data_IF_871601949194
#
_entry.id   IF_871601949194
#
_cell.length_a   1.000
_cell.length_b   1.000
_cell.length_c   1.000
_cell.angle_alpha   90.00
_cell.angle_beta   90.00
_cell.angle_gamma   90.00
#
_symmetry.space_group_name_H-M   'P 1'
#
loop_
_entity.id
_entity.type
_entity.pdbx_description
1 polymer ?
#
# COMPACT_ATOMS: atom_id res chain seq x y z
N UNK A 1 -7.34 11.45 -27.17
CA UNK A 1 -7.10 12.64 -27.40
C UNK A 1 -5.99 12.94 -25.84
N UNK A 2 -4.83 13.16 -26.37
CA UNK A 2 -3.76 13.01 -25.11
C UNK A 2 -4.00 14.44 -24.84
N UNK A 3 -4.78 14.62 -23.56
CA UNK A 3 -4.15 16.15 -22.45
C UNK A 3 -3.43 15.40 -21.68
N UNK A 4 -1.80 16.46 -21.60
CA UNK A 4 -1.00 16.72 -21.08
C UNK A 4 -0.95 18.02 -20.46
N UNK A 5 -1.41 18.44 -19.32
CA UNK A 5 -1.01 19.48 -18.94
C UNK A 5 0.18 19.67 -18.35
N UNK A 6 0.92 20.41 -19.43
CA UNK A 6 2.21 20.45 -18.95
C UNK A 6 2.47 22.20 -18.01
N UNK A 7 2.21 21.75 -16.75
CA UNK A 7 3.13 22.69 -15.66
C UNK A 7 3.16 21.39 -14.42
N UNK A 8 4.52 22.17 -14.02
CA UNK A 8 4.79 21.87 -12.32
C UNK A 8 3.67 22.88 -12.01
N UNK A 9 2.62 21.66 -11.90
CA UNK A 9 1.12 22.76 -11.83
C UNK A 9 0.07 22.10 -11.06
N UNK A 10 -0.61 22.91 -9.84
CA UNK A 10 -2.16 22.80 -9.19
C UNK A 10 -3.08 21.92 -9.45
N UNK A 11 -2.55 21.26 -10.81
CA UNK A 11 -3.93 20.58 -11.65
C UNK A 11 -3.92 19.21 -10.89
N UNK A 12 -4.90 18.69 -10.23
CA UNK A 12 -4.91 17.54 -9.01
C UNK A 12 -4.75 16.12 -10.65
N UNK A 13 -4.87 16.34 -11.86
CA UNK A 13 -4.54 15.14 -12.59
C UNK A 13 -3.11 15.42 -13.28
N UNK A 14 -2.38 14.54 -13.09
CA UNK A 14 -1.46 14.48 -13.66
C UNK A 14 -1.17 14.48 -15.52
N UNK A 15 -2.48 13.04 -15.42
CA UNK A 15 -2.38 12.87 -17.22
C UNK A 15 -3.35 11.77 -16.75
N UNK A 16 -4.52 11.88 -18.13
CA UNK A 16 -5.22 10.97 -18.27
C UNK A 16 -4.44 10.10 -19.83
N UNK A 17 -4.68 8.63 -20.20
CA UNK A 17 -4.44 8.25 -21.44
C UNK A 17 -5.18 7.16 -21.47
N UNK A 18 -6.41 7.86 -22.51
CA UNK A 18 -7.36 6.82 -22.62
C UNK A 18 -7.17 5.78 -24.21
N UNK A 19 -6.99 4.75 -24.03
CA UNK A 19 -6.52 3.58 -25.30
C UNK A 19 -7.84 3.51 -26.21
N UNK A 20 -7.74 3.26 -27.25
CA UNK A 20 -8.76 2.91 -28.20
C UNK A 20 -9.31 0.94 -28.61
N UNK A 21 -8.69 0.69 -27.73
CA UNK A 21 -8.94 -1.10 -27.20
C UNK A 21 -9.51 -1.05 -26.23
N UNK A 22 -10.06 -2.18 -25.28
CA UNK A 22 -10.68 -2.43 -24.47
C UNK A 22 -9.25 -2.84 -22.75
N UNK A 23 -9.06 -2.66 -22.20
CA UNK A 23 -8.13 -3.22 -21.52
C UNK A 23 -8.05 -2.43 -19.68
N UNK A 24 -7.41 -2.76 -18.80
CA UNK A 24 -7.61 -2.24 -17.78
C UNK A 24 -7.73 -1.07 -17.62
N UNK A 25 -8.10 -0.27 -15.97
CA UNK A 25 -8.07 0.92 -15.86
C UNK A 25 -7.11 0.52 -14.62
N UNK A 26 -5.80 1.86 -14.70
CA UNK A 26 -4.52 1.78 -13.92
C UNK A 26 -4.87 3.22 -13.81
N UNK A 27 -4.67 3.36 -11.82
CA UNK A 27 -4.85 4.44 -11.38
C UNK A 27 -3.39 4.64 -10.50
N UNK A 28 -2.67 5.84 -10.71
CA UNK A 28 -0.88 5.92 -10.14
C UNK A 28 -1.31 7.06 -9.20
N UNK A 29 -1.34 7.43 -8.27
CA UNK A 29 -1.16 8.17 -7.14
C UNK A 29 0.18 8.41 -6.80
N UNK A 30 0.32 10.08 -6.77
CA UNK A 30 1.93 10.74 -6.75
C UNK A 30 1.77 11.91 -5.43
N UNK A 31 2.39 11.66 -4.09
CA UNK A 31 2.74 12.85 -3.93
C UNK A 31 0.89 13.16 -2.57
N UNK A 32 0.96 11.43 -2.29
CA UNK A 32 -0.11 11.61 -0.61
C UNK A 32 0.52 12.38 0.67
N UNK A 33 1.68 12.43 0.54
CA UNK A 33 2.30 13.53 1.33
C UNK A 33 3.34 14.19 0.44
N UNK A 34 3.54 15.47 1.15
CA UNK A 34 3.34 16.86 -0.09
C UNK A 34 5.23 16.83 0.00
N UNK A 35 5.90 16.21 0.70
CA UNK A 35 7.43 15.84 0.76
C UNK A 35 8.22 14.51 -0.09
N UNK A 36 7.25 14.11 -0.52
CA UNK A 36 7.62 12.81 -1.47
C UNK A 36 7.21 12.86 -3.11
N UNK A 37 8.19 13.91 -3.61
CA UNK A 37 7.65 14.38 -4.99
C UNK A 37 7.93 13.06 -5.88
N UNK A 38 8.89 12.12 -5.51
CA UNK A 38 9.07 10.76 -6.54
C UNK A 38 8.32 10.40 -7.40
N UNK A 39 7.22 9.94 -7.02
CA UNK A 39 6.08 9.44 -7.39
C UNK A 39 5.34 9.97 -8.55
N UNK A 40 5.51 11.72 -8.01
CA UNK A 40 4.81 12.28 -8.72
C UNK A 40 5.23 12.96 -10.01
N UNK A 41 7.38 13.11 -9.95
CA UNK A 41 8.08 13.20 -11.53
C UNK A 41 7.66 11.67 -12.04
N UNK A 42 7.49 11.00 -11.40
CA UNK A 42 7.76 9.31 -12.40
C UNK A 42 7.00 9.47 -13.39
N UNK A 43 5.45 9.17 -12.88
CA UNK A 43 4.19 9.39 -13.51
C UNK A 43 4.56 10.65 -14.52
N UNK A 44 4.33 12.01 -14.28
CA UNK A 44 5.16 12.77 -15.51
C UNK A 44 5.57 12.09 -16.56
N UNK A 45 7.12 11.78 -16.26
CA UNK A 45 8.31 10.83 -17.21
C UNK A 45 7.96 9.70 -17.98
N UNK A 46 6.98 8.62 -17.20
CA UNK A 46 6.19 7.56 -17.70
C UNK A 46 5.08 8.18 -19.12
N UNK A 47 4.66 9.43 -18.62
CA UNK A 47 3.12 9.64 -19.70
C UNK A 47 3.99 10.32 -20.47
N UNK A 48 4.77 11.08 -20.50
CA UNK A 48 6.14 11.50 -21.33
C UNK A 48 6.52 10.90 -22.56
N UNK A 49 6.99 9.75 -21.53
CA UNK A 49 7.48 8.55 -22.62
C UNK A 49 7.03 7.92 -23.04
N UNK A 50 6.00 7.48 -22.88
CA UNK A 50 4.12 6.79 -24.03
C UNK A 50 4.22 7.93 -25.35
N UNK A 51 3.94 9.19 -24.76
CA UNK A 51 3.22 10.06 -25.68
C UNK A 51 4.30 10.64 -26.90
N UNK A 52 5.98 10.53 -26.82
CA UNK A 52 6.79 10.95 -27.28
C UNK A 52 6.96 9.47 -28.11
N UNK A 53 7.12 8.47 -27.54
CA UNK A 53 7.22 7.31 -28.52
C UNK A 53 6.10 6.53 -29.08
N UNK A 54 4.83 7.33 -29.35
CA UNK A 54 3.57 6.96 -29.81
C UNK A 54 2.86 5.54 -28.92
N UNK A 55 3.34 5.00 -27.80
CA UNK A 55 2.90 3.74 -27.35
C UNK A 55 1.54 3.59 -27.19
N UNK A 56 0.76 2.72 -27.98
CA UNK A 56 -0.54 2.53 -28.20
C UNK A 56 -1.07 1.89 -26.83
N UNK A 57 -1.72 2.59 -25.93
CA UNK A 57 -2.38 1.58 -24.90
C UNK A 57 -3.93 1.16 -25.00
N UNK A 58 -3.68 0.08 -24.19
CA UNK A 58 -5.12 -0.59 -23.64
C UNK A 58 -6.01 -0.21 -22.87
N UNK A 59 -7.08 0.23 -22.81
CA UNK A 59 -7.99 0.66 -21.40
C UNK A 59 -7.48 2.15 -21.22
N UNK A 60 -7.81 2.31 -19.96
CA UNK A 60 -6.90 3.38 -19.16
C UNK A 60 -6.12 3.75 -18.05
N UNK A 61 -5.46 4.93 -18.75
CA UNK A 61 -4.40 5.30 -17.17
C UNK A 61 -4.48 6.60 -17.05
N UNK A 62 -4.88 6.55 -15.41
CA UNK A 62 -4.89 8.08 -14.67
C UNK A 62 -3.11 8.24 -14.05
N UNK A 63 -2.75 9.32 -13.88
CA UNK A 63 -1.94 10.03 -13.10
C UNK A 63 -2.53 11.09 -12.17
N UNK A 64 -2.39 10.99 -10.88
CA UNK A 64 -3.12 11.70 -9.84
C UNK A 64 -2.37 12.03 -8.92
N UNK A 65 -2.74 13.18 -8.80
CA UNK A 65 -1.73 13.99 -8.02
C UNK A 65 -2.46 13.79 -6.33
N UNK A 66 -1.92 14.09 -5.17
CA UNK A 66 -2.03 13.31 -3.95
C UNK A 66 -2.48 14.65 -3.04
N UNK A 67 -1.71 15.01 -2.09
CA UNK A 67 -1.94 16.42 -1.64
C UNK A 67 -1.26 17.21 -2.18
N UNK A 68 -1.78 17.77 -3.27
CA UNK A 68 -1.50 19.26 -3.89
C UNK A 68 -0.92 20.60 -3.05
N UNK A 69 -1.22 20.96 -2.12
CA UNK A 69 -1.35 22.19 -1.29
C UNK A 69 0.37 22.02 -0.36
N UNK A 70 0.03 20.09 0.23
CA UNK A 70 1.66 19.86 0.84
C UNK A 70 2.32 19.63 -0.16
N UNK A 71 2.24 19.45 -1.32
CA UNK A 71 3.30 19.25 -2.02
C UNK A 71 4.05 20.47 -2.99
N UNK A 72 3.45 21.22 -2.95
CA UNK A 72 3.76 22.69 -2.86
C UNK A 72 4.56 23.45 -2.07
N UNK A 73 3.77 23.29 -0.52
CA UNK A 73 4.78 23.85 0.57
C UNK A 73 6.12 22.84 0.99
N UNK A 74 5.95 21.47 -0.10
CA UNK A 74 7.65 20.61 0.31
C UNK A 74 7.23 19.90 1.94
N UNK A 75 5.59 19.60 2.12
CA UNK A 75 5.59 19.54 3.36
C UNK A 75 4.63 18.34 3.61
N UNK A 76 4.91 17.29 4.43
CA UNK A 76 4.22 15.91 4.79
C UNK A 76 2.54 16.34 4.60
N UNK A 77 2.25 17.19 5.22
CA UNK A 77 0.68 17.93 5.34
C UNK A 77 0.64 19.17 5.84
N UNK A 78 -0.09 20.09 5.78
CA UNK A 78 -0.74 21.10 6.14
C UNK A 78 -1.16 21.16 7.66
N UNK A 79 -2.49 20.57 7.59
CA UNK A 79 -3.02 20.51 9.10
C UNK A 79 -2.86 19.14 9.26
N UNK A 80 -3.36 18.13 8.80
CA UNK A 80 -3.36 16.58 8.98
C UNK A 80 -3.07 15.43 8.00
N UNK A 81 -2.36 14.51 8.22
CA UNK A 81 -2.09 13.72 7.57
C UNK A 81 -3.39 12.71 6.78
N UNK A 82 -3.07 13.18 5.10
CA UNK A 82 -4.11 12.57 4.03
C UNK A 82 -4.26 11.18 3.96
N UNK A 83 -3.14 10.44 4.28
CA UNK A 83 -3.09 9.16 4.29
C UNK A 83 -3.49 8.71 6.04
N UNK A 84 -4.16 8.88 6.71
CA UNK A 84 -4.89 9.11 8.03
C UNK A 84 -6.76 9.46 7.57
N UNK A 85 -6.57 9.31 7.01
CA UNK A 85 -8.30 10.19 6.54
C UNK A 85 -9.30 9.27 6.01
N UNK A 86 -9.01 8.20 5.02
CA UNK A 86 -9.69 7.39 4.70
C UNK A 86 -10.45 6.14 5.01
N UNK A 87 -11.32 6.67 5.90
CA UNK A 87 -12.54 5.57 6.57
C UNK A 87 -14.10 6.09 6.14
N UNK A 88 -14.84 5.53 5.86
CA UNK A 88 -15.98 5.74 5.44
C UNK A 88 -16.75 6.54 6.56
N UNK A 89 -16.53 6.34 7.93
CA UNK A 89 -16.53 7.68 8.77
C UNK A 89 -16.62 8.96 8.95
N UNK A 90 -14.89 8.94 8.82
CA UNK A 90 -14.37 9.98 8.06
C UNK A 90 -14.82 10.86 7.24
N UNK A 91 -15.06 10.40 5.91
CA UNK A 91 -15.33 10.47 4.69
C UNK A 91 -16.61 11.42 4.60
N UNK A 92 -17.83 10.34 5.63
CA UNK A 92 -18.66 11.32 5.78
C UNK A 92 -19.18 12.28 6.87
N UNK A 93 -18.11 12.44 7.67
CA UNK A 93 -18.23 13.69 8.55
C UNK A 93 -17.77 15.51 7.97
N UNK A 94 -16.38 14.78 7.07
CA UNK A 94 -16.18 15.82 5.97
C UNK A 94 -17.24 15.83 5.29
N UNK A 95 -17.85 15.35 4.55
CA UNK A 95 -19.06 15.43 3.47
C UNK A 95 -19.74 16.45 3.81
N UNK A 96 -20.32 16.06 5.57
CA UNK A 96 -21.31 17.40 6.03
C UNK A 96 -20.49 18.51 6.42
N UNK A 97 -19.83 18.63 6.61
CA UNK A 97 -18.88 20.11 6.87
C UNK A 97 -19.39 21.13 6.24
N UNK A 98 -19.57 22.43 6.56
CA UNK A 98 -19.65 23.37 5.61
C UNK A 98 -18.10 23.57 4.95
N UNK A 99 -18.26 24.79 3.68
CA UNK A 99 -17.16 24.69 3.02
C UNK A 99 -15.98 25.54 3.80
N UNK A 100 -16.41 26.13 4.57
CA UNK A 100 -15.39 27.02 5.52
C UNK A 100 -14.75 26.61 7.11
N UNK A 101 -15.48 25.20 6.82
CA UNK A 101 -15.01 24.47 8.39
C UNK A 101 -13.80 23.42 7.62
N UNK A 102 -13.72 23.39 6.71
CA UNK A 102 -12.90 21.93 5.52
C UNK A 102 -11.42 22.23 5.98
N UNK A 103 -10.51 21.99 6.77
CA UNK A 103 -9.21 22.11 6.65
C UNK A 103 -8.48 21.53 5.31
N UNK A 104 -7.44 21.93 5.36
CA UNK A 104 -6.67 21.59 3.68
C UNK A 104 -6.63 19.81 3.34
N UNK A 105 -6.29 19.42 3.97
CA UNK A 105 -6.49 17.70 3.41
C UNK A 105 -8.34 17.42 3.57
N UNK A 106 -8.64 18.25 3.98
CA UNK A 106 -10.28 17.81 4.29
C UNK A 106 -10.46 17.84 2.34
N UNK A 107 -10.28 19.31 1.93
CA UNK A 107 -10.50 19.67 0.40
C UNK A 107 -9.90 18.77 -0.30
N UNK A 108 -8.77 18.20 -0.51
CA UNK A 108 -7.93 17.40 -0.50
C UNK A 108 -8.42 15.77 -0.89
N UNK A 109 -8.69 15.76 0.25
CA UNK A 109 -10.09 14.19 -0.19
C UNK A 109 -11.07 14.43 -0.45
N UNK A 110 -11.54 15.40 -0.39
CA UNK A 110 -12.68 15.13 -1.26
C UNK A 110 -12.45 15.41 -2.67
N UNK A 111 -11.78 16.32 -3.53
CA UNK A 111 -11.44 16.45 -4.52
C UNK A 111 -10.80 14.73 -5.33
N UNK A 112 -9.96 13.94 -4.22
CA UNK A 112 -9.63 12.46 -4.90
C UNK A 112 -10.99 11.72 -4.82
N UNK A 113 -11.50 11.95 -3.61
CA UNK A 113 -12.86 10.91 -3.78
C UNK A 113 -13.90 11.07 -4.82
N UNK A 114 -14.03 12.10 -5.29
CA UNK A 114 -14.91 12.68 -6.61
C UNK A 114 -14.36 12.11 -7.74
N UNK A 115 -13.18 12.03 -7.60
CA UNK A 115 -12.31 11.41 -9.18
C UNK A 115 -12.39 10.12 -8.98
N UNK A 116 -12.21 9.73 -7.74
CA UNK A 116 -12.57 8.22 -7.86
C UNK A 116 -13.64 7.71 -7.92
N UNK A 117 -14.86 8.06 -7.35
CA UNK A 117 -16.12 7.75 -8.24
C UNK A 117 -16.52 8.29 -9.26
N UNK A 118 -16.13 8.96 -10.04
CA UNK A 118 -15.89 9.15 -11.10
C UNK A 118 -15.79 7.79 -12.39
N UNK A 119 -14.32 7.71 -12.15
CA UNK A 119 -13.89 6.55 -12.62
C UNK A 119 -13.92 5.24 -12.50
N UNK A 120 -14.45 4.83 -11.26
CA UNK A 120 -15.20 3.96 -11.14
C UNK A 120 -16.70 3.55 -11.61
N UNK A 121 -17.43 5.06 -11.90
CA UNK A 121 -18.76 4.69 -12.36
C UNK A 121 -18.68 4.81 -13.98
N UNK A 122 -17.83 5.23 -14.46
CA UNK A 122 -17.71 5.65 -15.75
C UNK A 122 -16.37 4.87 -16.70
N UNK A 123 -15.69 4.01 -15.92
CA UNK A 123 -14.74 2.80 -16.28
C UNK A 123 -15.08 1.68 -16.54
N UNK A 124 -14.30 0.69 -17.18
CA UNK A 124 -14.51 -0.38 -16.70
C UNK A 124 -13.07 -1.10 -16.50
N UNK A 125 -12.63 -2.43 -15.72
CA UNK A 125 -11.62 -3.01 -15.00
C UNK A 125 -11.59 -4.34 -15.71
N UNK A 126 -10.01 -4.77 -15.79
CA UNK A 126 -9.61 -4.50 -14.08
C UNK A 126 -9.14 -3.43 -13.80
N UNK A 127 -9.56 -3.22 -12.37
CA UNK A 127 -8.97 -2.03 -11.84
C UNK A 127 -7.76 -1.76 -11.10
N UNK A 128 -6.97 -1.12 -10.86
CA UNK A 128 -5.27 -1.27 -10.31
C UNK A 128 -4.89 0.20 -9.67
N UNK A 129 -4.79 -0.11 -8.63
CA UNK A 129 -4.59 1.54 -7.80
C UNK A 129 -2.98 1.10 -7.42
N UNK A 130 -2.29 2.02 -7.48
CA UNK A 130 -0.65 1.89 -7.03
C UNK A 130 -0.51 3.21 -6.58
N UNK A 131 0.25 3.10 -5.39
CA UNK A 131 0.41 4.48 -4.40
C UNK A 131 2.12 4.86 -4.53
N UNK A 132 2.55 5.76 -4.95
CA UNK A 132 3.80 5.83 -5.21
C UNK A 132 4.51 6.38 -3.56
N UNK A 133 4.98 6.29 -2.80
CA UNK A 133 5.54 6.80 -1.48
C UNK A 133 7.11 6.30 -1.15
N UNK A 134 7.69 7.45 -0.32
CA UNK A 134 9.25 7.05 -0.09
C UNK A 134 9.12 7.04 1.79
N UNK A 135 10.23 6.60 1.79
CA UNK A 135 10.77 6.52 3.21
C UNK A 135 11.61 7.70 4.08
N UNK A 136 11.62 8.29 4.96
CA UNK A 136 12.69 9.08 5.82
C UNK A 136 14.29 8.42 5.93
N UNK A 137 14.08 7.53 6.70
CA UNK A 137 15.80 6.61 6.30
C UNK A 137 15.78 6.35 5.04
N UNK A 138 17.06 5.11 4.68
CA UNK A 138 17.30 4.75 3.48
C UNK A 138 16.83 3.35 3.97
N UNK A 139 16.39 2.98 2.71
CA UNK A 139 15.80 1.61 2.45
C UNK A 139 15.79 0.97 1.28
N UNK A 140 16.25 -0.66 1.53
CA UNK A 140 15.16 -0.73 -0.21
C UNK A 140 14.05 -0.41 -0.88
N UNK A 141 14.21 -0.26 -2.00
CA UNK A 141 12.50 -0.16 -2.30
C UNK A 141 11.91 -1.25 -2.69
N UNK A 142 10.53 -1.54 -1.81
CA UNK A 142 9.76 -2.39 -1.43
C UNK A 142 7.89 -2.28 -1.62
N UNK A 143 7.39 -3.32 -1.53
CA UNK A 143 5.79 -3.06 -1.73
C UNK A 143 5.66 -3.34 -0.66
N UNK A 144 4.19 -2.38 0.11
CA UNK A 144 2.86 -2.54 1.13
C UNK A 144 2.11 -3.31 0.72
N UNK A 145 1.40 -4.25 0.59
CA UNK A 145 0.24 -4.91 0.24
C UNK A 145 -1.06 -4.90 2.03
N UNK A 146 -1.85 -5.14 1.69
CA UNK A 146 -3.11 -5.53 2.40
C UNK A 146 -2.86 -7.15 1.91
N UNK A 147 -3.46 -8.31 2.93
CA UNK A 147 -3.13 -9.52 2.89
C UNK A 147 -4.17 -10.57 1.79
N UNK A 148 -4.29 -9.75 0.66
CA UNK A 148 -5.51 -10.44 -0.36
C UNK A 148 -4.78 -11.40 -1.29
N UNK A 149 -5.27 -12.35 -1.88
CA UNK A 149 -4.55 -13.08 -2.89
C UNK A 149 -4.17 -12.34 -4.19
N UNK A 150 -5.53 -11.64 -4.18
CA UNK A 150 -4.96 -10.53 -5.74
C UNK A 150 -3.77 -10.31 -5.72
N UNK A 151 -3.45 -9.45 -4.36
CA UNK A 151 -2.11 -8.54 -4.19
C UNK A 151 -1.21 -9.04 -4.51
N UNK A 152 -1.01 -10.29 -3.33
CA UNK A 152 -0.14 -11.11 -2.85
C UNK A 152 0.56 -11.96 -4.72
N UNK A 153 -0.07 -11.61 -5.10
CA UNK A 153 -0.25 -12.61 -7.31
C UNK A 153 0.75 -11.35 -7.73
N UNK A 154 0.24 -10.11 -7.90
CA UNK A 154 0.34 -9.11 -8.61
C UNK A 154 2.35 -8.82 -7.96
N UNK A 155 1.75 -8.37 -7.21
CA UNK A 155 3.00 -8.12 -5.95
C UNK A 155 4.44 -8.61 -6.29
N UNK A 156 4.11 -10.40 -6.00
CA UNK A 156 5.53 -11.12 -6.92
C UNK A 156 6.30 -10.79 -8.22
N UNK A 157 5.26 -9.96 -9.26
CA UNK A 157 5.61 -9.97 -10.28
C UNK A 157 7.01 -8.89 -10.17
N UNK A 158 7.03 -7.87 -9.14
CA UNK A 158 8.08 -7.18 -9.04
C UNK A 158 9.59 -7.91 -8.27
N UNK A 159 10.66 -7.71 -8.70
CA UNK A 159 11.70 -8.18 -8.03
C UNK A 159 12.13 -7.02 -6.65
N UNK A 160 11.20 -6.68 -5.92
CA UNK A 160 11.58 -6.15 -4.25
C UNK A 160 10.59 -6.67 -3.37
N UNK A 161 11.12 -6.72 -1.94
CA UNK A 161 10.61 -7.34 -0.64
C UNK A 161 8.90 -6.50 -0.83
N UNK A 162 8.58 -7.77 0.06
CA UNK A 162 7.13 -7.03 -0.02
C UNK A 162 6.30 -7.60 1.15
N UNK A 163 5.94 -6.36 2.20
CA UNK A 163 5.76 -6.03 3.16
C UNK A 163 3.82 -6.30 3.54
N UNK A 164 3.58 -7.63 4.37
CA UNK A 164 2.24 -7.94 4.59
C UNK A 164 1.44 -7.62 5.45
N UNK A 165 0.30 -6.76 5.95
CA UNK A 165 -0.09 -6.78 6.83
C UNK A 165 -0.16 -5.57 7.53
N UNK A 166 0.56 -4.54 6.76
CA UNK A 166 0.95 -2.85 7.21
C UNK A 166 -0.39 -2.25 7.61
N UNK A 167 -1.67 -2.56 7.14
CA UNK A 167 -2.90 -2.30 7.25
C UNK A 167 -3.71 -2.12 8.89
N UNK A 168 -3.14 -3.14 9.40
CA UNK A 168 -3.24 -3.76 10.53
C UNK A 168 -3.07 -2.28 11.41
N UNK A 169 -1.61 -1.25 11.19
CA UNK A 169 -0.92 -0.84 11.72
C UNK A 169 -1.01 0.74 11.61
N UNK A 170 -1.84 0.88 10.72
CA UNK A 170 -2.15 2.42 10.10
C UNK A 170 -3.94 2.29 9.93
N UNK A 171 -4.48 3.52 10.21
CA UNK A 171 -5.93 3.96 10.07
C UNK A 171 -5.92 4.63 9.57
N UNK A 172 -7.27 4.38 8.36
CA UNK A 172 -7.46 5.30 7.38
C UNK A 172 -6.26 5.68 6.48
N UNK A 173 -5.26 4.80 5.78
CA UNK A 173 -4.74 5.01 4.87
C UNK A 173 -5.54 4.90 3.11
N UNK A 174 -5.31 5.24 1.80
CA UNK A 174 -6.24 5.10 0.57
C UNK A 174 -6.13 3.84 0.24
N UNK A 175 -5.38 3.15 0.13
CA UNK A 175 -5.02 2.13 -0.49
C UNK A 175 -6.11 1.26 0.71
N UNK A 176 -5.88 1.31 1.88
CA UNK A 176 -6.78 0.49 2.95
C UNK A 176 -8.06 0.48 2.44
N UNK A 177 -8.74 1.88 2.03
CA UNK A 177 -10.13 2.01 1.86
C UNK A 177 -10.34 1.27 0.24
N UNK A 178 -9.74 1.55 -0.60
CA UNK A 178 -9.70 1.41 -2.14
C UNK A 178 -9.85 -0.57 -1.66
N UNK A 179 -9.07 -1.30 -0.87
CA UNK A 179 -8.84 -2.39 -0.89
C UNK A 179 -10.23 -2.82 -0.16
N UNK A 180 -10.79 -2.43 0.68
CA UNK A 180 -12.26 -2.61 1.54
C UNK A 180 -13.07 -2.89 0.76
N UNK A 181 -13.32 -2.27 -0.47
CA UNK A 181 -14.15 -2.25 -1.85
C UNK A 181 -13.40 -3.17 -2.62
N UNK A 182 -12.80 -4.48 -2.31
CA UNK A 182 -12.67 -5.38 -3.20
C UNK A 182 -11.37 -5.43 -4.39
N UNK A 183 -10.95 -3.84 -4.46
CA UNK A 183 -9.84 -3.45 -5.83
C UNK A 183 -8.06 -4.30 -5.29
N UNK A 184 -7.53 -4.52 -6.42
CA UNK A 184 -5.89 -4.55 -6.05
C UNK A 184 -5.19 -3.08 -6.00
N UNK A 185 -4.80 -3.17 -4.60
CA UNK A 185 -4.30 -1.85 -4.76
C UNK A 185 -2.75 -2.66 -3.88
N UNK A 186 -2.09 -1.43 -4.60
CA UNK A 186 -0.48 -1.58 -4.30
C UNK A 186 0.51 -0.49 -3.70
N UNK A 187 0.59 -0.51 -1.76
CA UNK A 187 1.94 0.89 -2.22
C UNK A 187 2.96 0.25 -2.62
N UNK A 188 4.22 1.46 -3.29
CA UNK A 188 5.07 1.20 -3.68
C UNK A 188 6.08 2.01 -2.65
N UNK A 189 6.84 2.15 -1.77
CA UNK A 189 7.79 2.80 -1.31
C UNK A 189 9.21 2.62 -2.04
N UNK A 190 9.53 3.46 -3.02
CA UNK A 190 10.71 3.28 -3.75
C UNK A 190 11.90 4.00 -3.37
N UNK A 191 12.47 3.96 -1.90
CA UNK A 191 13.30 4.44 -1.89
C UNK A 191 13.06 5.46 -0.33
N UNK A 192 14.60 6.17 -0.28
CA UNK A 192 14.16 7.91 0.48
C UNK A 192 13.92 8.83 -0.10
N UNK A 193 13.34 9.91 0.97
CA UNK A 193 12.75 10.72 0.49
C UNK A 193 13.62 11.99 -0.91
N UNK A 194 14.90 11.88 -0.34
CA UNK A 194 15.92 12.99 -1.50
C UNK A 194 17.03 12.32 -2.41
N UNK A 195 16.67 10.43 -2.53
CA UNK A 195 17.42 10.05 -3.15
C UNK A 195 16.85 9.78 -4.75
N UNK A 196 17.96 10.41 -5.48
CA UNK A 196 17.49 10.28 -7.25
C UNK A 196 17.27 8.98 -7.36
N UNK A 197 17.35 8.10 -7.01
CA UNK A 197 17.17 6.61 -7.13
C UNK A 197 15.44 6.41 -6.93
N UNK A 198 14.77 7.31 -5.73
CA UNK A 198 13.57 6.97 -5.43
C UNK A 198 12.82 7.02 -6.94
N UNK A 199 13.11 8.05 -7.45
CA UNK A 199 12.62 8.52 -8.97
C UNK A 199 12.68 7.44 -10.01
N UNK A 200 13.88 7.07 -10.27
CA UNK A 200 14.00 5.54 -11.16
C UNK A 200 13.43 4.76 -10.65
N UNK A 201 13.27 4.19 -9.58
CA UNK A 201 12.16 3.05 -9.07
C UNK A 201 11.08 2.80 -9.09
N UNK A 202 10.62 4.32 -8.94
CA UNK A 202 9.22 4.48 -9.22
C UNK A 202 8.90 4.74 -10.92
N UNK A 203 9.65 5.09 -11.56
CA UNK A 203 9.30 4.94 -13.13
C UNK A 203 9.48 4.03 -13.69
N UNK A 204 10.12 3.25 -13.69
CA UNK A 204 10.60 1.60 -13.17
C UNK A 204 9.81 0.99 -13.20
N UNK A 205 9.01 0.62 -11.82
CA UNK A 205 7.64 0.04 -11.07
C UNK A 205 6.42 0.48 -11.89
N UNK A 206 6.61 2.16 -12.60
CA UNK A 206 5.36 2.06 -13.24
C UNK A 206 5.44 1.24 -14.52
N UNK A 207 6.62 1.59 -15.55
CA UNK A 207 6.53 1.05 -16.69
C UNK A 207 6.26 -0.68 -16.59
N UNK A 208 7.04 -1.25 -15.27
CA UNK A 208 6.36 -2.71 -15.09
C UNK A 208 5.05 -2.84 -14.98
N UNK A 209 4.54 -2.49 -14.42
CA UNK A 209 3.12 -2.14 -14.01
C UNK A 209 1.97 -2.32 -15.16
N UNK A 210 2.56 -1.16 -15.92
CA UNK A 210 1.47 -1.12 -17.21
C UNK A 210 1.62 -1.98 -18.04
N UNK A 211 3.25 -2.77 -18.17
CA UNK A 211 3.02 -4.03 -18.95
C UNK A 211 2.57 -5.18 -18.55
N UNK A 212 2.45 -5.73 -17.56
CA UNK A 212 2.10 -6.31 -16.21
C UNK A 212 0.71 -6.70 -16.25
N UNK A 213 -0.19 -5.32 -15.80
CA UNK A 213 -1.58 -4.84 -16.13
C UNK A 213 -2.21 -5.44 -17.54
N UNK A 214 -1.30 -5.38 -18.72
CA UNK A 214 -2.11 -5.06 -19.79
C UNK A 214 -2.24 -3.61 -20.31
N UNK A 215 -1.78 -2.35 -19.83
CA UNK A 215 -2.10 -1.45 -20.23
C UNK A 215 -1.32 -1.30 -21.50
N UNK A 216 -0.14 -1.57 -21.68
CA UNK A 216 1.15 -1.16 -22.75
C UNK A 216 1.26 -3.09 -22.91
N UNK A 217 2.04 -3.02 -24.20
CA UNK A 217 2.81 -4.39 -23.90
C UNK A 217 4.03 -4.29 -24.14
N UNK A 218 4.77 -5.13 -23.85
CA UNK A 218 6.48 -4.82 -23.23
C UNK A 218 7.40 -4.56 -24.76
N UNK A 219 6.71 -5.35 -25.39
CA UNK A 219 7.38 -5.20 -26.84
C UNK A 219 7.72 -3.79 -27.16
N UNK A 220 6.51 -2.71 -27.05
CA UNK A 220 6.75 -1.26 -27.05
C UNK A 220 7.02 -0.53 -26.39
N UNK A 221 7.35 -0.90 -24.98
CA UNK A 221 8.47 -0.46 -23.94
C UNK A 221 9.95 -0.45 -24.19
N UNK A 222 10.80 0.41 -24.54
CA UNK A 222 12.21 0.67 -25.15
C UNK A 222 12.84 0.80 -23.81
N UNK A 223 13.57 -0.52 -23.85
CA UNK A 223 14.69 -0.96 -22.53
C UNK A 223 13.93 -1.49 -21.29
N UNK A 224 12.64 -2.42 -21.74
CA UNK A 224 11.41 -2.90 -20.61
C UNK A 224 12.37 -3.43 -20.01
N UNK A 225 13.21 -5.13 -20.35
CA UNK A 225 14.40 -5.75 -19.00
C UNK A 225 15.13 -4.87 -18.74
N UNK A 226 15.44 -3.52 -18.61
CA UNK A 226 15.93 -2.71 -17.90
C UNK A 226 15.21 -1.73 -16.74
N UNK A 227 14.59 -1.94 -16.37
CA UNK A 227 13.18 -1.28 -15.24
C UNK A 227 13.41 -2.64 -14.38
N UNK A 228 13.22 -3.91 -15.06
CA UNK A 228 13.54 -5.06 -14.11
C UNK A 228 14.76 -5.10 -13.07
N UNK A 229 16.00 -5.03 -14.42
CA UNK A 229 16.84 -4.92 -13.21
C UNK A 229 17.38 -3.49 -12.51
N UNK A 230 16.68 -2.78 -12.76
CA UNK A 230 16.71 -1.58 -12.52
C UNK A 230 16.18 -1.78 -10.90
N UNK A 231 15.07 -2.26 -10.60
CA UNK A 231 13.91 -3.02 -9.26
C UNK A 231 15.12 -3.83 -8.49
N UNK A 232 15.44 -4.90 -9.36
CA UNK A 232 16.04 -6.05 -8.68
C UNK A 232 17.38 -5.48 -7.89
N UNK A 233 18.12 -4.43 -8.68
CA UNK A 233 19.43 -4.25 -8.06
C UNK A 233 19.38 -3.27 -7.20
N UNK A 234 18.29 -2.43 -7.02
CA UNK A 234 17.98 -1.46 -6.25
C UNK A 234 17.37 -1.90 -4.81
N UNK A 235 16.90 -3.32 -4.70
CA UNK A 235 16.15 -4.32 -4.01
C UNK A 235 17.18 -5.16 -3.14
N UNK A 236 18.82 -5.24 -4.14
CA UNK A 236 19.79 -6.15 -3.65
C UNK A 236 19.44 -7.79 -3.61
N UNK A 237 18.65 -7.89 -4.72
CA UNK A 237 18.03 -9.39 -5.10
C UNK A 237 17.22 -9.86 -4.01
N UNK A 238 16.37 -8.86 -3.20
CA UNK A 238 15.67 -9.52 -2.31
C UNK A 238 14.14 -9.39 -2.63
N UNK A 239 13.58 -10.34 -3.08
CA UNK A 239 11.99 -10.05 -3.23
C UNK A 239 11.69 -10.88 -2.59
N UNK A 240 12.04 -11.21 -0.77
CA UNK A 240 11.29 -11.88 -0.23
C UNK A 240 10.04 -11.26 0.60
N UNK A 241 9.22 -12.18 0.94
CA UNK A 241 7.55 -11.56 2.20
C UNK A 241 8.48 -10.95 3.50
N UNK A 242 7.90 -10.36 3.88
CA UNK A 242 7.94 -10.20 5.09
C UNK A 242 6.70 -9.79 6.09
N UNK A 243 6.42 -10.14 6.91
CA UNK A 243 5.44 -9.51 8.59
C UNK A 243 5.58 -8.59 8.88
N UNK A 244 5.21 -7.72 9.65
CA UNK A 244 5.23 -6.95 10.57
C UNK A 244 4.60 -7.50 11.86
N UNK A 245 6.06 -7.68 13.20
CA UNK A 245 5.58 -8.28 14.15
C UNK A 245 5.57 -7.19 15.54
N UNK A 246 6.39 -5.87 15.32
CA UNK A 246 5.89 -4.73 16.47
C UNK A 246 5.64 -3.75 16.20
N UNK A 247 5.18 -2.61 16.16
CA UNK A 247 4.85 -1.54 15.99
C UNK A 247 5.34 -0.35 17.31
N UNK A 248 6.01 0.29 17.25
CA UNK A 248 6.24 1.15 18.49
C UNK A 248 5.40 2.73 18.43
N UNK A 249 4.70 2.71 18.90
CA UNK A 249 3.62 4.04 18.63
C UNK A 249 4.30 4.91 19.39
N UNK A 250 3.91 6.07 18.65
CA UNK A 250 4.34 7.66 19.43
C UNK A 250 2.97 8.37 19.77
N UNK A 251 3.01 8.90 20.95
CA UNK A 251 1.90 9.83 21.50
C UNK A 251 2.25 10.79 21.81
N UNK A 252 0.88 12.20 21.43
CA UNK A 252 1.02 13.42 21.11
C UNK A 252 1.67 13.90 23.32
N UNK A 253 2.18 14.44 23.04
CA UNK A 253 3.56 15.20 23.81
C UNK A 253 4.94 13.88 24.02
N UNK A 254 4.97 13.01 23.50
CA UNK A 254 5.79 12.22 24.21
C UNK A 254 6.73 12.54 23.32
N UNK A 255 8.35 12.12 23.90
CA UNK A 255 9.60 12.78 23.32
C UNK A 255 10.55 11.57 22.90
N UNK A 256 10.06 11.04 21.62
CA UNK A 256 10.89 9.77 21.15
C UNK A 256 12.25 10.35 19.84
N UNK A 257 13.17 10.02 19.76
CA UNK A 257 14.86 10.09 19.31
C UNK A 257 14.89 8.54 19.10
N UNK A 258 14.86 8.05 17.46
CA UNK A 258 15.53 7.00 16.83
C UNK A 258 17.11 6.59 16.79
N UNK A 259 17.47 6.20 17.82
CA UNK A 259 19.07 5.86 17.42
C UNK A 259 19.65 5.93 15.84
N UNK A 260 20.58 6.76 15.69
CA UNK A 260 20.78 6.93 13.88
C UNK A 260 21.39 5.68 13.32
N UNK A 261 21.79 5.48 12.53
CA UNK A 261 22.16 4.60 11.66
C UNK A 261 21.48 3.58 11.03
N UNK A 262 20.35 3.49 11.54
CA UNK A 262 19.44 2.05 11.49
C UNK A 262 18.50 2.44 10.08
N UNK A 263 18.34 1.65 9.01
CA UNK A 263 17.89 1.58 7.78
C UNK A 263 17.42 0.40 8.14
N UNK A 264 15.90 0.79 6.85
CA UNK A 264 14.97 -0.83 6.80
C UNK A 264 15.85 -1.70 6.41
N UNK A 265 15.27 -3.01 6.74
CA UNK A 265 15.39 -4.12 6.23
C UNK A 265 16.95 -5.12 7.46
N UNK A 266 17.81 -3.90 7.97
CA UNK A 266 18.83 -3.81 9.19
C UNK A 266 18.50 -4.81 10.03
N UNK A 267 19.36 -6.16 10.27
CA UNK A 267 19.00 -7.34 11.43
C UNK A 267 19.57 -6.39 12.77
N UNK A 268 18.66 -6.64 13.84
CA UNK A 268 18.67 -6.34 15.09
C UNK A 268 18.80 -7.72 15.81
N UNK A 269 19.80 -7.96 16.77
CA UNK A 269 19.55 -9.04 18.08
C UNK A 269 19.34 -7.88 19.05
N UNK A 270 18.45 -9.07 19.87
CA UNK A 270 17.57 -9.18 20.96
C UNK A 270 18.86 -8.44 22.17
N UNK A 271 18.39 -7.10 22.77
CA UNK A 271 19.35 -6.34 23.68
C UNK A 271 19.56 -5.06 23.04
N UNK A 272 19.62 -4.77 21.61
CA UNK A 272 20.21 -3.98 20.82
C UNK A 272 19.47 -2.98 21.41
N UNK A 273 19.95 -1.30 21.51
CA UNK A 273 19.24 -0.48 21.58
C UNK A 273 19.02 0.20 20.47
N UNK A 274 17.51 0.56 19.94
CA UNK A 274 16.97 0.65 19.18
C UNK A 274 16.25 2.20 18.95
N UNK A 275 16.42 2.76 20.08
CA UNK A 275 15.63 3.96 20.46
C UNK A 275 15.62 5.04 21.61
N UNK A 276 15.44 6.04 21.53
CA UNK A 276 15.04 6.50 23.39
C UNK A 276 13.96 7.28 23.55
N UNK A 277 12.95 6.73 24.37
CA UNK A 277 11.55 7.09 24.34
C UNK A 277 11.01 7.88 25.50
N UNK A 278 10.91 9.08 26.11
CA UNK A 278 10.82 9.49 27.39
C UNK A 278 11.90 9.57 28.20
N UNK A 279 12.75 9.37 27.29
CA UNK A 279 14.46 9.08 28.71
C UNK A 279 14.40 7.83 29.03
N UNK A 280 13.95 7.12 28.11
CA UNK A 280 14.19 5.59 28.59
C UNK A 280 14.68 4.69 27.35
N UNK A 281 15.37 3.76 27.25
CA UNK A 281 16.11 2.69 26.56
C UNK A 281 14.98 1.63 26.07
N UNK A 282 14.69 2.01 24.35
CA UNK A 282 14.02 0.82 23.94
C UNK A 282 14.91 -0.19 23.31
N UNK A 283 14.73 -1.05 23.76
CA UNK A 283 15.43 -2.68 23.37
C UNK A 283 14.94 -3.02 22.37
N UNK A 284 15.27 -4.15 21.49
CA UNK A 284 14.91 -5.10 20.97
C UNK A 284 14.50 -6.23 21.71
N UNK A 285 13.43 -7.14 21.72
CA UNK A 285 13.06 -8.01 22.49
C UNK A 285 13.98 -9.30 21.69
N UNK A 286 13.74 -9.50 20.05
CA UNK A 286 14.13 -10.33 20.21
C UNK A 286 14.92 -10.36 18.61
N UNK A 287 15.65 -11.00 18.09
CA UNK A 287 15.92 -11.39 16.24
C UNK A 287 15.06 -10.55 15.76
N UNK A 288 15.35 -9.55 14.82
CA UNK A 288 14.22 -9.16 13.85
C UNK A 288 14.79 -8.17 12.84
N UNK A 289 14.06 -7.48 11.76
CA UNK A 289 14.76 -6.84 10.49
C UNK A 289 13.97 -5.38 11.50
N UNK A 290 14.64 -4.41 11.50
CA UNK A 290 14.57 -3.28 11.78
C UNK A 290 13.32 -2.40 10.72
N UNK A 291 12.53 -1.68 10.63
CA UNK A 291 11.35 -1.23 9.66
C UNK A 291 11.39 -0.41 9.87
N UNK A 292 11.49 0.69 8.72
CA UNK A 292 10.57 2.45 8.54
C UNK A 292 10.96 3.15 9.88
N UNK A 293 12.20 3.02 10.34
CA UNK A 293 12.33 3.78 11.43
C UNK A 293 12.47 5.55 11.16
N UNK A 294 11.94 6.32 11.99
CA UNK A 294 11.42 7.62 12.02
C UNK A 294 12.70 8.55 12.55
N UNK A 295 13.24 9.02 11.25
CA UNK A 295 13.85 10.12 11.59
C UNK A 295 14.04 11.86 11.04
N UNK A 296 12.37 11.58 10.93
CA UNK A 296 11.88 13.02 10.67
C UNK A 296 11.23 13.66 11.78
N UNK A 297 11.10 14.73 11.55
CA UNK A 297 10.57 15.31 13.00
C UNK A 297 8.69 15.38 13.19
N UNK A 298 8.21 14.83 12.05
CA UNK A 298 6.98 14.64 12.48
C UNK A 298 6.49 12.91 12.38
N UNK A 299 5.70 12.47 13.28
CA UNK A 299 4.99 11.16 12.92
C UNK A 299 4.61 10.24 14.29
N UNK A 300 3.75 9.53 14.12
CA UNK A 300 2.75 8.83 14.78
C UNK A 300 3.46 7.33 15.03
N UNK A 301 4.37 6.76 14.65
CA UNK A 301 5.21 5.64 14.20
C UNK A 301 6.73 5.98 14.21
N UNK A 302 7.58 5.34 15.49
CA UNK A 302 8.47 5.66 15.97
C UNK A 302 9.62 4.42 14.91
N UNK A 303 8.91 3.38 14.52
CA UNK A 303 9.72 2.05 14.05
C UNK A 303 9.03 0.55 14.15
N UNK A 304 8.97 -0.14 12.80
CA UNK A 304 8.06 -1.31 13.33
C UNK A 304 9.52 -2.42 12.98
N UNK A 305 9.22 -3.20 13.53
CA UNK A 305 10.06 -4.81 13.46
C UNK A 305 8.89 -6.06 12.22
N UNK A 306 10.08 -6.30 11.66
CA UNK A 306 9.80 -7.35 10.61
C UNK A 306 10.34 -8.33 10.50
N UNK A 307 9.64 -9.72 10.57
CA UNK A 307 10.65 -11.02 10.06
C UNK A 307 10.31 -11.59 8.45
N UNK A 308 11.41 -12.15 7.97
CA UNK A 308 10.61 -12.79 6.74
C UNK A 308 9.83 -14.05 6.89
N UNK A 309 9.06 -13.84 6.01
CA UNK A 309 7.76 -15.08 6.07
C UNK A 309 8.27 -16.20 5.66
N UNK A 310 8.42 -17.28 6.18
CA UNK A 310 8.45 -18.79 5.66
C UNK A 310 8.09 -19.03 4.09
N UNK A 311 8.30 -19.78 3.43
CA UNK A 311 7.83 -19.94 2.07
C UNK A 311 6.88 -21.17 2.26
N UNK A 312 7.07 -22.39 3.61
CA UNK A 312 5.97 -22.90 3.75
C UNK A 312 5.16 -22.26 3.97
N UNK A 313 4.57 -21.39 5.37
CA UNK A 313 3.55 -20.33 5.57
C UNK A 313 2.96 -19.44 4.66
N UNK A 314 3.58 -19.40 3.81
CA UNK A 314 3.14 -18.95 2.66
C UNK A 314 2.07 -20.14 1.53
N UNK A 315 2.73 -20.70 1.22
CA UNK A 315 2.26 -22.00 0.81
C UNK A 315 0.76 -22.76 1.83
N UNK A 316 1.21 -22.78 2.86
CA UNK A 316 0.17 -23.58 3.71
C UNK A 316 -1.27 -22.50 3.99
N UNK A 317 -0.84 -21.20 3.79
CA UNK A 317 -2.26 -20.15 3.49
C UNK A 317 -2.95 -19.85 2.53
N UNK A 318 -1.92 -20.24 1.38
CA UNK A 318 -3.14 -20.97 -0.24
C UNK A 318 -3.60 -21.96 -0.06
N UNK A 319 -3.14 -22.73 0.42
CA UNK A 319 -3.75 -24.02 0.45
C UNK A 319 -5.08 -23.75 1.80
N UNK A 320 -5.23 -23.08 2.39
CA UNK A 320 -6.29 -23.13 3.58
C UNK A 320 -7.20 -22.02 3.17
N UNK A 321 -6.94 -20.79 2.52
CA UNK A 321 -7.73 -20.33 1.97
C UNK A 321 -8.53 -21.11 0.56
N UNK A 322 -8.05 -21.73 -0.39
CA UNK A 322 -8.68 -22.56 -1.36
C UNK A 322 -9.63 -23.16 -0.69
N UNK A 323 -9.27 -24.39 0.21
CA UNK A 323 -10.38 -25.17 1.05
C UNK A 323 -11.14 -24.30 1.86
N UNK A 324 -12.50 -24.30 1.72
CA UNK A 324 -13.97 -23.35 2.83
C UNK A 324 -13.76 -23.49 4.02
N UNK A 325 -12.15 -23.90 4.82
CA UNK A 325 -11.88 -23.29 5.96
C UNK A 325 -11.95 -22.29 6.63
N UNK A 326 -12.55 -21.07 5.71
CA UNK A 326 -12.83 -19.90 6.35
C UNK A 326 -14.49 -19.79 7.10
N UNK A 327 -15.05 -20.90 6.33
CA UNK A 327 -16.44 -21.48 6.48
C UNK A 327 -17.19 -21.90 8.25
N UNK A 328 -15.21 -22.65 8.65
CA UNK A 328 -15.38 -23.79 9.71
C UNK A 328 -14.71 -22.72 10.89
N UNK A 329 -14.40 -21.72 10.65
CA UNK A 329 -13.83 -20.79 11.64
C UNK A 329 -15.11 -20.25 13.02
N UNK A 330 -16.36 -20.23 12.49
CA UNK A 330 -16.92 -19.76 14.14
C UNK A 330 -17.37 -21.20 14.54
N UNK A 331 -16.94 -22.45 14.07
CA UNK A 331 -17.01 -23.84 15.05
C UNK A 331 -16.23 -23.61 16.34
N UNK A 332 -15.14 -23.26 16.29
CA UNK A 332 -14.41 -23.20 17.37
C UNK A 332 -14.67 -21.55 18.37
N UNK A 333 -15.05 -22.29 19.55
CA UNK A 333 -15.39 -21.46 21.00
C UNK A 333 -15.00 -20.26 21.08
N UNK A 334 -15.87 -18.75 21.03
CA UNK A 334 -15.65 -17.59 21.28
C UNK A 334 -15.22 -17.11 19.71
N UNK A 335 -15.83 -17.66 18.70
CA UNK A 335 -16.05 -16.99 17.17
C UNK A 335 -17.43 -17.46 16.99
N UNK A 336 -17.88 -15.85 16.18
CA UNK A 336 -18.90 -16.28 15.67
C UNK A 336 -19.16 -15.20 14.55
N UNK A 337 -20.57 -15.07 13.49
CA UNK A 337 -20.28 -14.32 12.84
C UNK A 337 -20.87 -13.06 12.73
N UNK A 338 -19.73 -11.94 12.38
CA UNK A 338 -20.38 -10.70 12.79
C UNK A 338 -21.45 -10.38 11.77
N UNK A 339 -20.34 -11.00 10.39
CA UNK A 339 -21.59 -10.47 8.80
C UNK A 339 -20.71 -11.53 8.32
N UNK A 340 -21.87 -12.00 7.84
CA UNK A 340 -21.75 -13.47 7.03
C UNK A 340 -20.92 -13.16 5.32
N UNK A 341 -21.76 -12.00 4.75
CA UNK A 341 -21.45 -11.75 3.19
C UNK A 341 -20.12 -11.11 3.48
N UNK A 342 -20.03 -10.28 3.72
CA UNK A 342 -18.39 -9.84 4.01
C UNK A 342 -17.12 -10.96 4.72
N UNK A 343 -17.67 -11.95 5.14
CA UNK A 343 -16.64 -12.76 6.22
C UNK A 343 -16.50 -12.06 7.82
N UNK A 344 -17.04 -11.14 8.22
CA UNK A 344 -16.42 -10.51 9.23
C UNK A 344 -16.95 -11.59 10.55
N UNK A 345 -16.26 -12.29 11.14
CA UNK A 345 -16.04 -13.00 12.52
C UNK A 345 -16.14 -11.71 13.71
N UNK A 346 -16.59 -11.60 14.80
CA UNK A 346 -16.24 -11.37 16.38
C UNK A 346 -15.61 -12.55 16.99
N UNK A 347 -14.75 -12.17 17.64
CA UNK A 347 -14.01 -13.46 17.96
C UNK A 347 -13.78 -12.48 19.71
N UNK A 348 -14.11 -13.22 20.70
CA UNK A 348 -13.88 -13.11 21.88
C UNK A 348 -12.05 -13.29 22.40
N UNK A 349 -11.49 -12.58 22.61
CA UNK A 349 -9.74 -12.99 23.31
C UNK A 349 -9.83 -13.59 24.27
N UNK A 350 -10.54 -13.55 25.25
CA UNK A 350 -10.57 -14.28 26.54
C UNK A 350 -10.36 -15.80 26.15
N UNK A 351 -11.43 -16.55 25.11
CA UNK A 351 -11.93 -17.72 25.00
C UNK A 351 -11.22 -18.11 23.73
N UNK A 352 -10.39 -17.33 22.76
CA UNK A 352 -9.79 -18.09 21.13
C UNK A 352 -8.42 -17.77 21.69
N UNK A 353 -7.70 -17.64 22.93
CA UNK A 353 -6.48 -16.78 23.08
C UNK A 353 -5.12 -17.19 22.53
N UNK A 354 -5.22 -18.76 22.30
CA UNK A 354 -4.07 -19.44 22.23
C UNK A 354 -3.98 -19.85 20.77
N UNK A 355 -5.03 -19.47 19.92
CA UNK A 355 -5.17 -20.15 18.56
C UNK A 355 -5.10 -19.17 17.56
N UNK A 356 -6.30 -17.99 17.91
CA UNK A 356 -6.60 -17.56 17.03
C UNK A 356 -5.37 -16.29 16.15
N UNK A 357 -4.51 -15.33 16.62
CA UNK A 357 -3.98 -14.29 15.81
C UNK A 357 -3.40 -15.20 14.69
N UNK A 358 -2.32 -16.20 14.52
CA UNK A 358 -1.30 -16.34 13.63
C UNK A 358 -2.52 -17.80 12.59
N UNK A 359 -3.21 -17.88 12.97
CA UNK A 359 -4.32 -19.08 12.70
C UNK A 359 -5.13 -18.07 11.27
N UNK A 360 -6.02 -17.00 11.92
CA UNK A 360 -6.50 -16.07 11.52
C UNK A 360 -5.78 -15.12 10.38
N UNK A 361 -4.47 -14.84 10.81
CA UNK A 361 -3.79 -14.50 9.74
C UNK A 361 -3.20 -15.23 8.29
N UNK A 362 -3.10 -16.38 9.03
CA UNK A 362 -2.58 -16.98 7.69
C UNK A 362 -3.92 -17.83 6.73
N UNK A 363 -5.21 -17.69 7.36
CA UNK A 363 -6.13 -17.65 6.57
C UNK A 363 -6.50 -16.83 5.60
N UNK A 364 -6.09 -15.30 5.77
CA UNK A 364 -6.45 -13.88 5.36
C UNK A 364 -7.62 -13.04 6.34
N UNK A 365 -7.47 -13.64 6.95
CA UNK A 365 -8.22 -12.45 8.63
C UNK A 365 -7.42 -11.77 9.02
N UNK A 366 -7.77 -10.10 8.66
CA UNK A 366 -7.10 -9.14 9.92
C UNK A 366 -8.30 -8.79 10.81
N UNK A 367 -7.60 -8.33 11.92
CA UNK A 367 -7.85 -7.41 13.18
C UNK A 367 -8.19 -6.15 13.26
N UNK A 368 -9.95 -5.99 13.74
CA UNK A 368 -9.63 -4.80 13.71
C UNK A 368 -10.36 -5.00 15.43
N UNK A 369 -9.61 -4.17 16.58
CA UNK A 369 -10.27 -4.04 17.63
C UNK A 369 -11.11 -3.36 18.08
N UNK A 370 -12.24 -4.15 18.47
CA UNK A 370 -13.56 -2.85 19.00
C UNK A 370 -13.18 -2.82 20.20
N UNK A 371 -12.72 -4.01 20.90
CA UNK A 371 -12.86 -3.37 22.65
C UNK A 371 -11.25 -4.44 23.33
N UNK A 372 -11.30 -4.19 24.94
CA UNK A 372 -10.51 -5.07 25.70
C UNK A 372 -10.77 -6.63 25.47
N UNK A 373 -12.12 -6.73 25.12
CA UNK A 373 -12.21 -8.40 24.60
C UNK A 373 -13.06 -9.15 23.58
N UNK A 374 -12.81 -8.20 22.50
CA UNK A 374 -13.88 -8.24 21.31
C UNK A 374 -12.92 -8.03 20.48
N UNK A 375 -12.46 -8.88 19.39
CA UNK A 375 -11.89 -8.50 17.80
C UNK A 375 -12.53 -8.69 16.83
N UNK A 376 -12.78 -7.70 16.19
CA UNK A 376 -13.61 -8.16 14.51
C UNK A 376 -12.42 -8.93 13.90
N UNK A 377 -12.70 -9.77 13.23
CA UNK A 377 -12.01 -10.27 12.20
C UNK A 377 -12.25 -10.46 10.72
N UNK A 378 -12.18 -9.27 9.91
CA UNK A 378 -12.83 -9.75 8.63
C UNK A 378 -11.33 -10.42 7.26
N UNK A 379 -12.57 -11.05 6.76
CA UNK A 379 -11.57 -12.01 5.42
C UNK A 379 -11.42 -10.88 4.55
N UNK A 380 -10.21 -10.69 4.20
CA UNK A 380 -9.83 -10.06 3.08
C UNK A 380 -9.95 -10.81 1.67
N UNK A 381 -10.65 -12.29 1.70
CA UNK A 381 -10.74 -12.78 0.56
C UNK A 381 -12.05 -12.48 0.36
N UNK A 382 -12.80 -12.70 0.65
CA UNK A 382 -14.57 -12.66 0.90
C UNK A 382 -14.50 -11.12 0.32
N UNK A 383 -13.79 -10.21 0.57
CA UNK A 383 -14.71 -8.76 -0.16
C UNK A 383 -13.53 -8.54 -1.84
N UNK A 384 -12.26 -9.23 -1.78
CA UNK A 384 -11.72 -9.47 -2.72
C UNK A 384 -12.42 -9.66 -3.93
N UNK A 385 -12.35 -8.30 -5.65
CA UNK A 385 -13.07 -8.82 -6.72
C UNK A 385 -12.06 -9.87 -7.64
N UNK A 386 -11.84 -10.80 -7.11
CA UNK A 386 -11.16 -11.83 -7.84
C UNK A 386 -11.45 -12.02 -9.18
N UNK A 387 -12.48 -12.25 -9.30
CA UNK A 387 -13.74 -12.41 -11.01
C UNK A 387 -12.50 -11.42 -11.62
N UNK A 388 -12.89 -10.32 -11.36
CA UNK A 388 -12.12 -8.87 -12.25
C UNK A 388 -10.79 -9.82 -12.75
N UNK A 389 -10.12 -10.19 -12.39
CA UNK A 389 -8.59 -10.36 -12.52
C UNK A 389 -8.46 -11.80 -13.35
N UNK A 390 -9.52 -12.83 -13.13
CA UNK A 390 -9.50 -14.08 -13.44
C UNK A 390 -8.87 -14.15 -15.12
N UNK A 391 -9.30 -13.46 -15.81
CA UNK A 391 -8.44 -13.53 -17.26
C UNK A 391 -7.13 -13.00 -17.44
N UNK A 392 -6.60 -12.26 -16.27
CA UNK A 392 -4.82 -11.33 -16.38
C UNK A 392 -4.11 -13.29 -16.99
N UNK A 393 -3.26 -12.54 -17.73
CA UNK A 393 -2.10 -13.77 -17.59
C UNK A 393 -1.61 -14.24 -16.09
N UNK A 394 -1.01 -13.23 -15.17
CA UNK A 394 -0.44 -13.25 -13.84
C UNK A 394 -1.57 -14.06 -12.69
N UNK A 395 -2.61 -13.42 -13.15
CA UNK A 395 -3.87 -14.27 -11.79
C UNK A 395 -3.50 -15.95 -12.00
N UNK A 396 -3.51 -16.16 -13.44
CA UNK A 396 -4.10 -17.82 -13.90
C UNK A 396 -2.68 -18.19 -14.01
N UNK A 397 -1.30 -17.71 -13.59
CA UNK A 397 0.02 -18.31 -13.76
C UNK A 397 -0.12 -18.87 -11.84
N UNK A 398 0.30 -20.85 -11.95
CA UNK A 398 0.42 -21.12 -10.90
C UNK A 398 1.60 -20.33 -10.30
N UNK A 399 2.47 -20.54 -10.84
CA UNK A 399 3.58 -19.84 -9.58
C UNK A 399 4.17 -18.65 -9.37
N UNK A 400 2.89 -17.82 -9.22
CA UNK A 400 2.97 -16.71 -8.55
C UNK A 400 1.83 -16.49 -7.46
N UNK A 401 1.79 -17.49 -6.81
CA UNK A 401 1.31 -17.89 -5.33
C UNK A 401 2.58 -18.21 -4.21
#
# INVERSE_FOLDING_TARGET
MIIMEDQIGRSRTIGHLKGGKVGPTMIFFGGIHGNEPSGEQAIQEVFKGIAENGISVNGNIYGIRGNVAALLAGKRFLDRDLNRLWTEEKIEKIKAKSKNELLNEDKELLSIYQILSDILKTESGPYYFIDFHTTSSKTLPFITINDAMINRKFSKLFPVPIILGIEEYLEGPLLSYINEQGYLSVGFESGQHTAREAVDNSIAFMWLALAYGGALKSTDIVGFEGYYRQLKNSAKENASFFEIIYRHPIESGEKFQMQPGFQSFDIVNKGKVLAEHNDRAVLAQQKSSIFMPLYQSQGEDGFFLIRKTPKFALWLSVLFRKIRMPALLPILPGVSWANKNNGTLLVNERTARFMAKPLFHLLGYRNRVINKSEILMTSREATAKNSMYKETWWYRNKKTV
#
